data_IF_360001957228
#
_entry.id   IF_360001957228
#
_cell.length_a   1.000
_cell.length_b   1.000
_cell.length_c   1.000
_cell.angle_alpha   90.00
_cell.angle_beta   90.00
_cell.angle_gamma   90.00
#
_symmetry.space_group_name_H-M   'P 1'
#
loop_
_entity.id
_entity.type
_entity.pdbx_description
1 polymer ?
#
# COMPACT_ATOMS: atom_id res chain seq x y z
N UNK A 1 2.71 7.41 -23.88
CA UNK A 1 3.70 8.19 -23.18
C UNK A 1 3.09 9.69 -22.70
N UNK A 2 3.29 9.71 -21.27
CA UNK A 2 2.76 11.04 -20.49
C UNK A 2 4.38 12.14 -20.36
N UNK A 3 4.38 12.99 -20.02
CA UNK A 3 5.23 14.23 -19.70
C UNK A 3 5.37 14.10 -18.46
N UNK A 4 6.36 14.57 -18.35
CA UNK A 4 6.55 15.02 -16.84
C UNK A 4 8.16 15.62 -16.44
N UNK A 5 7.68 16.57 -15.71
CA UNK A 5 8.64 17.80 -15.36
C UNK A 5 9.00 18.37 -13.43
N UNK A 6 10.18 18.23 -13.55
CA UNK A 6 10.31 18.97 -11.78
C UNK A 6 11.12 18.17 -11.31
N UNK A 7 11.22 18.04 -9.55
CA UNK A 7 12.36 17.44 -8.77
C UNK A 7 10.90 16.20 -8.40
N UNK A 8 11.24 15.06 -8.07
CA UNK A 8 10.67 13.75 -7.92
C UNK A 8 11.63 13.48 -6.68
N UNK A 9 10.96 13.28 -5.49
CA UNK A 9 11.86 12.46 -4.31
C UNK A 9 12.45 10.92 -4.50
N UNK A 10 12.87 10.21 -3.88
CA UNK A 10 13.22 9.07 -4.44
C UNK A 10 11.62 8.08 -4.17
N UNK A 11 10.85 8.38 -3.01
CA UNK A 11 9.80 7.80 -3.48
C UNK A 11 8.68 9.16 -3.69
N UNK A 12 7.57 8.49 -4.80
CA UNK A 12 6.56 10.08 -4.92
C UNK A 12 5.12 9.24 -5.23
N UNK A 13 4.22 9.77 -4.83
CA UNK A 13 2.73 9.68 -4.39
C UNK A 13 2.23 10.27 -5.83
N UNK A 14 1.45 9.89 -6.69
CA UNK A 14 0.39 10.33 -7.64
C UNK A 14 -0.67 9.75 -7.55
N UNK A 15 -1.72 10.81 -6.31
CA UNK A 15 -2.56 9.94 -5.96
C UNK A 15 -2.51 8.72 -5.22
N UNK A 16 -3.32 7.20 -5.80
CA UNK A 16 -2.81 6.44 -5.15
C UNK A 16 -1.36 5.52 -5.50
N UNK A 17 -0.99 6.27 -6.74
CA UNK A 17 0.09 5.30 -7.19
C UNK A 17 1.58 5.71 -6.58
N UNK A 18 2.22 4.93 -6.36
CA UNK A 18 3.48 5.10 -5.66
C UNK A 18 4.71 4.87 -6.51
N UNK A 19 5.33 5.69 -7.20
CA UNK A 19 6.51 5.57 -7.95
C UNK A 19 7.84 5.62 -7.32
N UNK A 20 9.07 5.12 -7.52
CA UNK A 20 9.92 5.03 -7.14
C UNK A 20 11.26 5.21 -8.07
N UNK A 21 12.36 5.89 -8.01
CA UNK A 21 13.48 5.84 -8.23
C UNK A 21 14.20 4.72 -8.69
N UNK A 22 14.92 4.34 -10.06
CA UNK A 22 15.65 2.85 -9.61
C UNK A 22 16.60 2.69 -8.75
N UNK A 23 16.93 3.48 -8.55
CA UNK A 23 18.11 3.22 -7.39
C UNK A 23 17.82 3.20 -5.92
N UNK A 24 16.86 3.72 -5.28
CA UNK A 24 15.76 3.29 -4.77
C UNK A 24 15.28 2.37 -4.18
N UNK A 25 14.96 1.97 -4.94
CA UNK A 25 14.29 0.09 -5.27
C UNK A 25 15.01 -1.18 -5.02
N UNK A 26 16.57 -0.35 -6.12
CA UNK A 26 17.55 -1.22 -6.00
C UNK A 26 18.47 -1.86 -4.09
N UNK A 27 18.39 -0.73 -3.63
CA UNK A 27 18.81 -0.62 -2.34
C UNK A 27 17.64 -1.11 -1.31
N UNK A 28 16.67 -0.76 -1.06
CA UNK A 28 15.27 -1.27 -0.54
C UNK A 28 15.45 -3.33 -0.79
N UNK A 29 15.33 -3.84 -1.99
CA UNK A 29 15.58 -4.94 -2.23
C UNK A 29 16.98 -5.29 -2.04
N UNK A 30 18.27 -4.84 -1.66
CA UNK A 30 19.55 -5.39 -1.14
C UNK A 30 19.61 -5.45 0.80
N UNK A 31 18.52 -4.13 1.32
CA UNK A 31 17.75 -4.42 2.76
C UNK A 31 16.94 -5.52 2.90
N UNK A 32 16.66 -6.74 1.79
CA UNK A 32 15.77 -7.76 2.08
C UNK A 32 14.42 -7.28 2.14
N UNK A 33 13.87 -6.35 1.61
CA UNK A 33 12.69 -5.78 1.69
C UNK A 33 11.95 -6.49 0.46
N UNK A 34 10.66 -7.20 1.26
CA UNK A 34 9.77 -8.42 0.30
C UNK A 34 8.76 -7.61 -0.27
N UNK A 35 8.60 -8.60 -1.52
CA UNK A 35 7.55 -8.30 -2.68
C UNK A 35 7.79 -6.85 -3.12
N UNK A 36 8.48 -6.36 -3.25
CA UNK A 36 8.65 -5.19 -3.98
C UNK A 36 9.41 -5.46 -5.57
N UNK A 37 8.28 -4.89 -6.73
CA UNK A 37 8.44 -4.72 -7.90
C UNK A 37 8.47 -3.61 -8.22
N UNK A 38 9.03 -3.35 -9.31
CA UNK A 38 8.79 -2.26 -10.18
C UNK A 38 8.58 -2.07 -11.39
N UNK A 39 7.92 -1.96 -12.28
CA UNK A 39 7.15 -1.45 -13.38
C UNK A 39 7.90 -0.57 -14.37
N UNK A 40 8.13 -0.09 -15.46
CA UNK A 40 8.74 0.95 -16.12
C UNK A 40 7.51 1.58 -16.18
N UNK A 41 7.67 3.11 -16.33
CA UNK A 41 6.28 4.31 -16.66
C UNK A 41 6.85 4.57 -17.80
N UNK A 42 5.92 4.46 -18.47
CA UNK A 42 5.58 5.28 -20.13
C UNK A 42 5.52 7.36 -19.52
N UNK A 43 6.59 7.58 -18.94
CA UNK A 43 6.93 8.84 -18.59
C UNK A 43 8.21 9.33 -19.67
N UNK A 44 7.72 10.54 -20.55
CA UNK A 44 9.31 11.20 -20.95
C UNK A 44 9.17 11.96 -20.15
N UNK A 45 10.45 12.99 -19.38
CA UNK A 45 11.33 13.65 -19.05
C UNK A 45 11.74 14.60 -20.06
N UNK A 46 11.94 15.97 -20.34
CA UNK A 46 12.20 16.87 -20.82
C UNK A 46 13.77 17.30 -20.29
N UNK A 47 14.25 16.89 -18.67
CA UNK A 47 15.28 17.77 -18.21
C UNK A 47 16.56 16.62 -18.45
N UNK A 48 17.96 17.40 -18.28
CA UNK A 48 18.87 16.15 -18.10
C UNK A 48 18.97 15.70 -16.90
N UNK A 49 19.40 14.36 -16.89
CA UNK A 49 19.45 13.82 -15.99
C UNK A 49 18.11 13.22 -14.97
N UNK A 50 17.41 13.27 -15.58
CA UNK A 50 15.81 13.26 -14.78
C UNK A 50 15.88 11.27 -14.73
N UNK A 51 15.40 11.06 -13.23
CA UNK A 51 15.75 9.16 -12.72
C UNK A 51 14.61 8.75 -13.45
N UNK A 52 14.95 7.55 -13.28
CA UNK A 52 14.44 6.23 -14.18
C UNK A 52 12.99 6.27 -13.01
N UNK A 53 12.44 6.62 -13.24
CA UNK A 53 10.88 6.70 -12.03
C UNK A 53 10.19 4.99 -12.46
N UNK A 54 9.95 4.44 -11.98
CA UNK A 54 9.08 2.83 -12.13
C UNK A 54 8.14 3.15 -10.50
N UNK A 55 6.53 2.55 -11.57
CA UNK A 55 5.51 2.30 -10.41
C UNK A 55 5.89 1.16 -9.75
N UNK A 56 5.63 1.16 -8.34
CA UNK A 56 5.20 -0.25 -7.90
C UNK A 56 3.80 -0.99 -7.54
N UNK A 57 4.13 -2.39 -8.00
CA UNK A 57 3.22 -3.05 -8.13
C UNK A 57 2.63 -2.97 -6.45
N UNK A 58 1.65 -2.74 -6.61
CA UNK A 58 0.54 -3.01 -5.23
C UNK A 58 -0.38 -3.70 -5.14
N UNK A 59 -0.28 -4.80 -4.41
CA UNK A 59 -0.88 -6.03 -4.14
C UNK A 59 -2.38 -5.38 -3.83
N UNK A 60 -3.97 -6.03 -3.67
CA UNK A 60 -4.97 -5.42 -2.72
C UNK A 60 -4.84 -7.02 -2.20
N UNK A 61 -4.29 -7.18 -1.25
CA UNK A 61 -4.66 -7.45 -0.17
C UNK A 61 -4.69 -7.38 1.55
N UNK A 62 -5.21 -7.79 2.65
CA UNK A 62 -5.74 -7.23 3.71
C UNK A 62 -6.88 -6.55 3.67
N UNK A 63 -7.49 -6.56 4.48
CA UNK A 63 -8.77 -5.95 5.00
C UNK A 63 -9.21 -4.88 6.60
N UNK A 64 -9.57 -3.84 6.40
CA UNK A 64 -10.37 -3.05 7.39
C UNK A 64 -10.81 -4.16 8.30
N UNK A 65 -10.34 -3.93 9.85
CA UNK A 65 -11.10 -4.89 10.80
C UNK A 65 -12.47 -3.65 10.66
N UNK A 66 -13.81 -4.88 11.14
CA UNK A 66 -14.84 -4.51 11.39
C UNK A 66 -15.68 -3.54 12.29
N UNK A 67 -14.55 -3.65 13.44
CA UNK A 67 -14.75 -2.71 14.69
C UNK A 67 -14.79 -0.83 14.37
N UNK A 68 -13.76 -0.98 12.98
CA UNK A 68 -13.81 0.63 12.64
C UNK A 68 -14.97 0.91 11.30
N UNK A 69 -15.71 -0.18 11.18
CA UNK A 69 -17.15 -0.44 9.75
C UNK A 69 -18.09 0.58 10.50
N UNK A 70 -18.83 1.10 9.79
CA UNK A 70 -20.22 1.32 10.19
C UNK A 70 -20.98 -0.27 10.57
N UNK A 71 -21.86 -0.56 11.40
CA UNK A 71 -22.41 -1.83 11.86
C UNK A 71 -23.72 -2.85 10.56
N UNK A 72 -23.71 -1.69 9.78
CA UNK A 72 -24.83 -1.98 8.71
C UNK A 72 -23.91 -1.60 6.81
N UNK A 73 -22.26 -1.69 7.55
CA UNK A 73 -22.03 -1.57 5.79
C UNK A 73 -22.41 -2.23 5.00
N UNK A 74 -22.63 -1.79 3.59
CA UNK A 74 -23.21 -2.95 2.29
C UNK A 74 -22.21 -3.99 2.25
N UNK A 75 -21.70 -4.85 1.55
CA UNK A 75 -20.88 -5.59 1.37
C UNK A 75 -20.33 -5.53 0.47
N UNK A 76 -18.89 -5.66 0.27
CA UNK A 76 -18.49 -5.26 -0.77
C UNK A 76 -18.22 -5.50 -2.00
N UNK A 77 -18.45 -4.80 -3.20
CA UNK A 77 -18.33 -5.17 -4.21
C UNK A 77 -17.64 -6.42 -4.78
N UNK A 78 -19.09 -7.58 -5.32
CA UNK A 78 -18.49 -8.61 -5.82
C UNK A 78 -17.04 -9.37 -6.95
N UNK A 79 -17.48 -7.67 -7.90
CA UNK A 79 -16.30 -7.55 -8.56
C UNK A 79 -14.67 -7.04 -8.39
N UNK A 80 -14.96 -5.88 -7.26
CA UNK A 80 -13.56 -5.29 -7.31
C UNK A 80 -13.07 -5.64 -5.41
N UNK A 81 -13.79 -5.79 -4.72
CA UNK A 81 -13.40 -6.39 -3.40
C UNK A 81 -13.65 -5.28 -2.55
N UNK A 82 -14.04 -3.80 -3.00
CA UNK A 82 -13.60 -2.80 -2.68
C UNK A 82 -14.82 -2.46 -1.56
N UNK A 83 -15.10 -1.69 -0.69
CA UNK A 83 -16.21 -1.50 0.28
C UNK A 83 -16.75 0.29 -0.27
N UNK A 84 -18.01 0.49 -0.26
CA UNK A 84 -18.86 2.09 -0.95
C UNK A 84 -18.85 2.90 0.53
N UNK A 85 -17.82 2.77 1.15
CA UNK A 85 -17.66 3.80 2.46
C UNK A 85 -16.43 4.55 2.41
N UNK A 86 -16.96 5.93 2.77
CA UNK A 86 -15.28 6.79 3.02
C UNK A 86 -14.46 5.54 3.91
N UNK A 87 -13.14 6.59 3.93
CA UNK A 87 -12.16 5.73 4.70
C UNK A 87 -12.66 6.33 6.32
N UNK A 88 -12.10 5.40 7.43
CA UNK A 88 -12.98 5.76 9.08
C UNK A 88 -11.69 6.85 9.03
N UNK A 89 -12.48 7.31 9.85
CA UNK A 89 -11.40 8.67 10.86
C UNK A 89 -10.30 8.00 11.70
N UNK A 90 -10.34 6.98 12.25
CA UNK A 90 -9.51 5.88 12.72
C UNK A 90 -9.41 4.58 12.13
N UNK A 91 -8.67 4.67 11.17
CA UNK A 91 -8.43 3.01 10.29
C UNK A 91 -7.91 2.00 11.28
N UNK A 92 -8.51 0.73 11.21
CA UNK A 92 -7.89 -0.61 11.78
C UNK A 92 -7.88 -1.71 11.17
N UNK A 93 -6.29 -2.26 10.65
CA UNK A 93 -5.96 -3.14 10.17
C UNK A 93 -6.76 -4.44 10.73
N UNK A 94 -7.23 -5.36 9.77
CA UNK A 94 -7.37 -6.81 10.55
C UNK A 94 -6.67 -7.24 10.27
N UNK A 95 -5.36 -7.52 11.59
CA UNK A 95 -3.39 -8.41 11.37
C UNK A 95 -4.54 -9.50 10.88
N UNK A 96 -5.26 -10.22 10.87
CA UNK A 96 -5.69 -11.54 10.80
C UNK A 96 -5.39 -11.94 9.62
N UNK A 97 -5.40 -10.75 8.27
CA UNK A 97 -5.59 -10.85 6.73
C UNK A 97 -4.35 -9.96 6.28
N UNK A 98 -3.55 -9.86 7.14
CA UNK A 98 -2.25 -9.31 6.76
C UNK A 98 -1.25 -10.46 5.74
N UNK A 99 -0.67 -9.97 4.95
CA UNK A 99 0.09 -10.94 4.52
C UNK A 99 1.44 -10.82 4.89
N UNK A 100 1.90 -11.53 5.51
CA UNK A 100 3.90 -11.93 5.72
C UNK A 100 5.30 -11.40 4.66
N UNK A 101 4.52 -12.11 3.52
CA UNK A 101 5.52 -11.82 2.35
C UNK A 101 5.45 -10.51 1.32
N UNK A 102 4.25 -9.56 1.83
CA UNK A 102 4.61 -8.26 1.45
C UNK A 102 4.82 -7.03 2.38
N UNK A 103 5.65 -6.59 2.16
CA UNK A 103 6.40 -5.29 3.20
C UNK A 103 5.61 -3.61 2.73
N UNK A 104 4.97 -3.97 1.44
CA UNK A 104 4.15 -2.46 0.87
C UNK A 104 2.89 -3.30 -0.04
N UNK A 105 1.71 -2.79 0.27
CA UNK A 105 0.51 -3.45 -0.51
C UNK A 105 -0.74 -2.43 -0.25
N UNK A 106 -1.68 -2.53 -0.85
CA UNK A 106 -3.11 -1.99 -0.52
C UNK A 106 -4.21 -2.97 -0.23
N UNK A 107 -5.29 -2.24 0.67
CA UNK A 107 -6.13 -3.07 1.01
C UNK A 107 -7.14 -3.53 -0.07
N UNK A 108 -7.41 -4.67 0.38
CA UNK A 108 -8.53 -5.23 -0.58
C UNK A 108 -10.11 -4.08 -0.95
N UNK A 109 -10.48 -3.84 -0.11
CA UNK A 109 -11.80 -3.20 0.53
C UNK A 109 -11.10 -1.53 1.01
N UNK A 110 -9.64 -1.15 0.50
CA UNK A 110 -9.97 0.37 0.30
C UNK A 110 -8.95 0.81 -0.76
N UNK A 111 -8.82 0.18 -1.64
CA UNK A 111 -7.57 -0.08 -2.71
C UNK A 111 -7.28 1.44 -2.81
N UNK A 112 -7.22 2.58 -2.20
CA UNK A 112 -6.83 3.76 -2.05
C UNK A 112 -5.68 4.46 -1.25
N UNK A 113 -5.42 2.90 -0.33
CA UNK A 113 -4.94 2.83 0.65
C UNK A 113 -3.31 2.31 0.81
N UNK A 114 -2.48 3.14 0.49
CA UNK A 114 -1.12 2.16 0.34
C UNK A 114 -0.18 2.10 2.01
N UNK A 115 -0.51 0.61 2.21
CA UNK A 115 0.48 0.19 3.70
C UNK A 115 1.19 -0.27 3.39
N UNK A 116 2.19 -0.44 4.28
CA UNK A 116 3.55 -0.90 4.36
C UNK A 116 4.02 -1.33 5.84
N UNK A 117 4.87 -2.10 6.25
CA UNK A 117 5.47 -2.84 7.35
C UNK A 117 6.06 -1.46 8.48
N UNK A 118 6.32 -1.66 9.69
CA UNK A 118 7.68 -1.54 10.15
C UNK A 118 8.56 -1.73 9.48
N UNK A 119 9.20 -2.60 9.03
CA UNK A 119 10.18 -3.22 8.25
C UNK A 119 10.59 -2.32 7.23
N UNK A 120 9.60 -1.76 6.02
CA UNK A 120 9.71 -0.71 4.99
C UNK A 120 10.13 0.49 5.72
N UNK A 121 8.98 1.01 6.75
CA UNK A 121 9.36 2.54 6.98
C UNK A 121 11.15 2.44 7.91
N UNK A 122 11.18 1.40 8.74
CA UNK A 122 12.84 1.61 9.05
C UNK A 122 13.99 1.71 8.11
N UNK A 123 13.13 0.69 7.14
CA UNK A 123 14.84 0.93 5.58
C UNK A 123 14.85 2.01 5.65
N UNK A 124 13.33 2.61 4.99
CA UNK A 124 13.46 4.34 3.88
C UNK A 124 14.54 5.15 4.97
N UNK A 125 13.84 4.70 6.33
CA UNK A 125 14.70 5.22 7.20
C UNK A 125 15.90 5.73 7.28
N UNK A 126 16.74 4.49 7.46
CA UNK A 126 17.83 4.01 7.00
C UNK A 126 18.69 4.31 6.15
N UNK A 127 18.02 4.01 5.03
CA UNK A 127 18.29 4.19 3.41
C UNK A 127 18.74 5.85 3.54
N UNK A 128 17.96 7.04 4.19
CA UNK A 128 17.22 8.32 3.95
C UNK A 128 16.61 8.73 2.78
N UNK A 129 15.56 7.47 2.65
CA UNK A 129 14.58 8.10 1.64
C UNK A 129 14.16 8.87 1.55
N UNK A 130 13.13 9.86 0.88
CA UNK A 130 12.61 11.41 0.64
C UNK A 130 11.27 11.12 -0.38
N UNK A 131 10.18 11.83 0.41
CA UNK A 131 9.10 12.25 -0.87
C UNK A 131 8.05 11.27 -0.49
N UNK A 132 7.80 10.67 0.57
CA UNK A 132 6.59 10.28 1.18
C UNK A 132 6.61 10.30 2.72
N UNK A 133 5.27 11.11 3.49
CA UNK A 133 5.29 10.23 5.15
C UNK A 133 4.83 9.19 5.06
N UNK A 134 5.29 8.69 6.31
CA UNK A 134 4.60 7.16 6.70
C UNK A 134 3.75 7.56 8.34
N UNK A 135 2.24 7.01 8.30
CA UNK A 135 1.41 7.26 9.12
C UNK A 135 1.42 6.35 10.24
N UNK A 136 1.42 5.72 11.38
CA UNK A 136 1.52 4.97 11.96
C UNK A 136 -0.45 4.51 12.19
N UNK A 137 -0.68 3.26 12.03
CA UNK A 137 -1.97 2.72 11.62
C UNK A 137 -1.75 1.46 12.58
N UNK A 138 -3.51 1.31 13.50
CA UNK A 138 -3.39 0.52 14.42
C UNK A 138 -3.81 -1.01 13.52
N UNK A 139 -3.06 -2.05 14.18
CA UNK A 139 -3.86 -3.63 13.95
C UNK A 139 -4.30 -4.42 14.83
N UNK A 140 -5.69 -5.31 14.57
CA UNK A 140 -5.97 -5.90 15.55
C UNK A 140 -6.67 -7.02 15.21
N UNK A 141 -6.17 -7.89 15.64
CA UNK A 141 -6.63 -9.14 15.96
C UNK A 141 -8.12 -9.27 15.67
N UNK A 142 -8.61 -9.66 14.23
CA UNK A 142 -10.23 -9.98 14.18
C UNK A 142 -10.49 -11.03 15.10
N UNK A 143 -11.44 -11.10 15.76
CA UNK A 143 -12.10 -11.96 16.63
C UNK A 143 -12.59 -13.44 15.66
N UNK A 144 -12.32 -14.55 15.33
CA UNK A 144 -12.26 -15.60 15.24
C UNK A 144 -13.88 -16.23 14.94
N UNK A 145 -14.43 -15.54 13.91
CA UNK A 145 -15.73 -15.74 13.87
C UNK A 145 -15.72 -17.63 13.88
N UNK A 146 -16.28 -17.89 15.00
CA UNK A 146 -16.96 -19.73 14.94
C UNK A 146 -17.94 -20.35 14.13
N UNK A 147 -17.42 -21.19 13.29
CA UNK A 147 -18.04 -21.45 12.59
C UNK A 147 -19.41 -21.54 12.64
N UNK A 148 -20.88 -20.95 12.32
CA UNK A 148 -21.81 -21.20 12.49
C UNK A 148 -22.57 -22.51 12.27
N UNK A 149 -23.21 -22.84 13.32
CA UNK A 149 -23.79 -24.35 13.42
C UNK A 149 -24.92 -24.29 12.90
N UNK A 150 -24.59 -24.68 11.56
CA UNK A 150 -26.06 -25.15 10.55
C UNK A 150 -27.19 -26.13 11.46
N UNK A 151 -28.23 -24.98 11.49
CA UNK A 151 -28.99 -26.05 12.39
C UNK A 151 -30.01 -26.81 10.70
N UNK A 152 -30.35 -28.22 11.24
CA UNK A 152 -31.07 -29.11 10.38
C UNK A 152 -32.40 -28.76 10.47
#
# INVERSE_FOLDING_TARGET
MGKAHGRFGQLFMDFSELLIQREALDKLQAEGIQGLKGCPTALRFRQRNSPELLELELLPVGRMHPDCLPPNSQPSCPRCGRLNHPLPKLPILDASTLPEHLDLFRLEDYSNLNLCTGRFVEACQRLGLDGVVFQPLEARAGLSRSPARSAT
#
